data_IF_353784758855
#
_entry.id   IF_353784758855
#
_cell.length_a   1.000
_cell.length_b   1.000
_cell.length_c   1.000
_cell.angle_alpha   90.00
_cell.angle_beta   90.00
_cell.angle_gamma   90.00
#
_symmetry.space_group_name_H-M   'P 1'
#
loop_
_entity.id
_entity.type
_entity.pdbx_description
1 polymer ?
2 non-polymer ?
3 water ?
#
# COMPACT_ATOMS: atom_id res chain seq x y z
N UNK A 11 3.45 -21.43 13.44
CA UNK A 11 2.32 -20.83 12.71
C UNK A 11 1.00 -21.58 12.96
N UNK A 12 -0.07 -20.84 13.25
CA UNK A 12 -1.34 -21.48 13.57
C UNK A 12 -1.88 -22.34 12.43
N UNK A 13 -1.91 -23.64 12.62
CA UNK A 13 -2.40 -24.57 11.61
C UNK A 13 -3.90 -24.70 11.76
N UNK A 14 -4.63 -24.56 10.66
CA UNK A 14 -6.10 -24.59 10.63
C UNK A 14 -6.56 -25.88 9.93
N UNK A 15 -7.54 -26.53 10.51
CA UNK A 15 -8.06 -27.73 9.85
C UNK A 15 -8.96 -27.34 8.69
N UNK A 16 -8.85 -28.03 7.55
CA UNK A 16 -9.70 -27.67 6.39
C UNK A 16 -11.21 -27.71 6.69
N UNK A 17 -11.65 -28.49 7.68
CA UNK A 17 -13.08 -28.54 7.96
C UNK A 17 -13.57 -27.22 8.55
N UNK A 18 -12.67 -26.38 9.04
CA UNK A 18 -13.05 -25.09 9.58
C UNK A 18 -13.12 -24.01 8.52
N UNK A 19 -12.81 -24.33 7.26
CA UNK A 19 -12.69 -23.35 6.20
C UNK A 19 -13.76 -23.64 5.17
N UNK A 20 -14.48 -22.60 4.77
CA UNK A 20 -15.48 -22.66 3.71
C UNK A 20 -15.15 -21.61 2.67
N UNK A 21 -14.66 -22.03 1.51
CA UNK A 21 -14.45 -21.12 0.38
C UNK A 21 -15.79 -20.83 -0.25
N UNK A 22 -15.98 -19.59 -0.69
CA UNK A 22 -17.26 -19.17 -1.25
C UNK A 22 -17.14 -18.60 -2.67
N UNK A 23 -16.40 -17.51 -2.87
CA UNK A 23 -16.25 -16.96 -4.20
C UNK A 23 -14.78 -16.70 -4.47
N UNK A 24 -14.41 -16.74 -5.75
CA UNK A 24 -13.09 -16.31 -6.21
C UNK A 24 -13.05 -14.77 -6.28
N UNK A 25 -11.88 -14.22 -5.96
CA UNK A 25 -11.71 -12.78 -5.92
C UNK A 25 -10.35 -12.36 -6.46
N UNK A 26 -9.58 -13.30 -7.01
CA UNK A 26 -8.27 -12.99 -7.53
C UNK A 26 -7.54 -14.28 -7.86
N UNK A 27 -6.28 -14.10 -8.31
CA UNK A 27 -5.44 -15.22 -8.74
C UNK A 27 -4.06 -15.15 -8.09
N UNK A 28 -3.57 -16.31 -7.63
CA UNK A 28 -2.29 -16.39 -6.95
C UNK A 28 -1.20 -16.91 -7.86
N UNK A 29 -0.03 -17.14 -7.25
CA UNK A 29 1.11 -17.72 -7.95
C UNK A 29 0.69 -19.00 -8.66
N UNK A 30 0.16 -19.97 -7.89
CA UNK A 30 -0.30 -21.24 -8.43
C UNK A 30 -1.56 -21.63 -7.67
N UNK A 31 -2.57 -20.79 -7.79
CA UNK A 31 -3.84 -21.02 -7.14
C UNK A 31 -4.69 -19.78 -7.22
N UNK A 32 -5.94 -19.94 -6.78
CA UNK A 32 -6.90 -18.85 -6.77
C UNK A 32 -6.97 -18.25 -5.37
N UNK A 33 -7.57 -17.06 -5.27
CA UNK A 33 -7.81 -16.38 -4.01
C UNK A 33 -9.32 -16.28 -3.79
N UNK A 34 -9.79 -16.69 -2.61
CA UNK A 34 -11.21 -16.78 -2.33
C UNK A 34 -11.58 -15.86 -1.17
N UNK A 35 -12.87 -15.54 -1.11
CA UNK A 35 -13.49 -15.07 0.13
C UNK A 35 -14.23 -16.26 0.74
N UNK A 36 -14.28 -16.30 2.06
CA UNK A 36 -14.90 -17.43 2.72
C UNK A 36 -15.12 -17.18 4.19
N UNK A 37 -15.40 -18.27 4.91
CA UNK A 37 -15.70 -18.21 6.33
C UNK A 37 -14.74 -19.11 7.07
N UNK A 38 -14.41 -18.73 8.30
CA UNK A 38 -13.57 -19.53 9.18
C UNK A 38 -14.29 -19.74 10.50
N UNK A 39 -14.43 -21.00 10.89
CA UNK A 39 -15.09 -21.36 12.14
C UNK A 39 -14.07 -21.43 13.27
N UNK A 40 -14.40 -20.81 14.40
CA UNK A 40 -13.68 -21.05 15.66
C UNK A 40 -14.34 -20.25 16.80
N UNK A 46 -18.45 -17.75 13.19
CA UNK A 46 -17.85 -17.79 11.85
C UNK A 46 -17.34 -16.41 11.46
N UNK A 47 -16.09 -16.36 11.01
CA UNK A 47 -15.39 -15.12 10.67
C UNK A 47 -15.15 -15.11 9.17
N UNK A 48 -15.44 -14.00 8.47
CA UNK A 48 -15.10 -13.94 7.04
C UNK A 48 -13.58 -13.81 6.89
N UNK A 49 -13.03 -14.48 5.86
CA UNK A 49 -11.59 -14.53 5.64
C UNK A 49 -11.31 -14.45 4.15
N UNK A 50 -10.05 -14.15 3.83
CA UNK A 50 -9.54 -14.28 2.47
C UNK A 50 -8.61 -15.50 2.47
N UNK A 51 -8.63 -16.27 1.38
CA UNK A 51 -7.96 -17.58 1.30
C UNK A 51 -7.15 -17.61 0.02
N UNK A 52 -5.85 -17.84 0.13
CA UNK A 52 -4.96 -18.03 -1.01
C UNK A 52 -4.58 -19.50 -1.00
N UNK A 53 -4.80 -20.17 -2.12
CA UNK A 53 -4.55 -21.59 -2.20
C UNK A 53 -3.36 -21.85 -3.11
N UNK A 54 -2.66 -22.97 -2.85
CA UNK A 54 -1.58 -23.51 -3.70
C UNK A 54 -2.04 -24.85 -4.24
N UNK A 55 -2.29 -24.89 -5.54
CA UNK A 55 -3.00 -26.01 -6.14
C UNK A 55 -2.05 -27.11 -6.58
N UNK A 56 -2.62 -28.31 -6.78
CA UNK A 56 -1.84 -29.48 -7.11
C UNK A 56 -0.96 -29.21 -8.33
N UNK A 57 0.27 -29.68 -8.26
CA UNK A 57 1.24 -29.48 -9.31
C UNK A 57 2.19 -28.35 -9.05
N UNK A 58 2.03 -27.62 -7.92
CA UNK A 58 2.97 -26.56 -7.60
C UNK A 58 4.39 -27.11 -7.52
N UNK A 59 5.33 -26.26 -7.82
CA UNK A 59 6.75 -26.60 -7.90
C UNK A 59 7.36 -26.44 -6.51
N UNK A 60 8.57 -26.97 -6.37
CA UNK A 60 9.30 -26.79 -5.11
C UNK A 60 9.48 -25.30 -4.76
N UNK A 61 9.81 -24.49 -5.75
CA UNK A 61 10.01 -23.07 -5.50
C UNK A 61 8.71 -22.40 -5.07
N UNK A 62 7.61 -22.77 -5.70
CA UNK A 62 6.33 -22.21 -5.34
C UNK A 62 5.97 -22.56 -3.91
N UNK A 63 6.26 -23.78 -3.48
CA UNK A 63 5.97 -24.17 -2.11
C UNK A 63 6.84 -23.40 -1.12
N UNK A 64 8.12 -23.23 -1.46
CA UNK A 64 9.00 -22.46 -0.58
C UNK A 64 8.47 -21.03 -0.43
N UNK A 65 8.17 -20.38 -1.54
CA UNK A 65 7.66 -19.00 -1.46
C UNK A 65 6.31 -18.95 -0.73
N UNK A 66 5.44 -19.93 -1.00
CA UNK A 66 4.10 -19.90 -0.44
C UNK A 66 4.15 -20.02 1.07
N UNK A 67 4.79 -21.08 1.57
CA UNK A 67 4.94 -21.24 3.00
C UNK A 67 5.90 -20.24 3.60
N UNK A 68 6.83 -19.70 2.82
CA UNK A 68 7.66 -18.63 3.34
C UNK A 68 6.89 -17.33 3.54
N UNK A 69 5.99 -17.00 2.62
CA UNK A 69 5.05 -15.90 2.82
C UNK A 69 4.24 -16.11 4.10
N UNK A 70 3.74 -17.33 4.29
CA UNK A 70 2.95 -17.64 5.48
C UNK A 70 3.78 -17.43 6.72
N UNK A 71 5.02 -17.96 6.74
CA UNK A 71 5.90 -17.75 7.89
C UNK A 71 6.08 -16.29 8.27
N UNK A 72 6.40 -15.43 7.30
CA UNK A 72 6.70 -14.05 7.65
C UNK A 72 5.44 -13.33 8.04
N UNK A 73 4.34 -13.58 7.34
CA UNK A 73 3.09 -12.98 7.78
C UNK A 73 2.77 -13.37 9.23
N UNK A 74 2.99 -14.64 9.56
CA UNK A 74 2.76 -15.07 10.93
C UNK A 74 3.62 -14.36 11.94
N UNK A 75 4.80 -13.93 11.54
CA UNK A 75 5.69 -13.16 12.41
C UNK A 75 5.17 -11.73 12.65
N UNK A 76 4.50 -11.14 11.68
CA UNK A 76 4.02 -9.77 11.80
C UNK A 76 2.83 -9.67 12.75
N UNK A 77 2.86 -8.65 13.60
CA UNK A 77 1.77 -8.39 14.57
C UNK A 77 1.66 -6.86 14.70
N UNK A 78 0.87 -6.25 13.83
CA UNK A 78 0.80 -4.80 13.85
C UNK A 78 -0.56 -4.42 13.31
N UNK A 79 -1.12 -3.32 13.81
CA UNK A 79 -2.47 -2.85 13.45
C UNK A 79 -2.62 -2.60 11.97
N UNK A 80 -1.54 -2.10 11.35
CA UNK A 80 -1.56 -1.70 9.96
C UNK A 80 -0.91 -2.71 9.05
N UNK A 81 -0.81 -3.96 9.44
CA UNK A 81 -0.33 -5.06 8.60
C UNK A 81 -1.43 -6.12 8.64
N UNK A 82 -1.77 -6.66 7.45
CA UNK A 82 -2.82 -7.65 7.35
C UNK A 82 -2.45 -8.78 8.29
N UNK A 83 -3.41 -9.25 9.04
CA UNK A 83 -3.23 -10.31 10.02
C UNK A 83 -3.46 -11.68 9.39
N UNK A 84 -2.58 -12.60 9.72
CA UNK A 84 -2.70 -13.99 9.33
C UNK A 84 -3.57 -14.73 10.33
N UNK A 85 -4.66 -15.29 9.84
CA UNK A 85 -5.48 -16.12 10.71
C UNK A 85 -4.86 -17.50 10.89
N UNK A 86 -4.28 -18.05 9.84
CA UNK A 86 -3.62 -19.34 9.94
C UNK A 86 -3.31 -19.88 8.57
N UNK A 87 -2.84 -21.14 8.60
CA UNK A 87 -2.34 -21.80 7.41
C UNK A 87 -2.86 -23.22 7.41
N UNK A 88 -3.11 -23.72 6.22
CA UNK A 88 -3.29 -25.14 6.00
C UNK A 88 -2.07 -25.63 5.21
N UNK A 89 -1.18 -26.34 5.89
CA UNK A 89 -0.01 -26.96 5.28
C UNK A 89 -0.01 -28.47 5.36
N UNK A 90 -0.74 -29.09 6.30
CA UNK A 90 -0.81 -30.54 6.45
C UNK A 90 -1.78 -31.20 5.48
N UNK A 91 -2.59 -30.46 4.74
CA UNK A 91 -3.52 -31.06 3.80
C UNK A 91 -3.43 -30.29 2.50
N UNK A 92 -3.88 -30.90 1.44
CA UNK A 92 -3.90 -30.29 0.10
C UNK A 92 -5.34 -30.00 -0.33
N UNK A 93 -5.60 -28.82 -0.95
CA UNK A 93 -4.63 -27.75 -1.26
C UNK A 93 -4.19 -26.95 0.00
N UNK A 94 -2.94 -26.48 -0.02
CA UNK A 94 -2.44 -25.64 1.05
C UNK A 94 -3.08 -24.26 0.95
N UNK A 95 -3.20 -23.59 2.09
CA UNK A 95 -3.96 -22.35 2.15
C UNK A 95 -3.29 -21.35 3.07
N UNK A 96 -3.29 -20.07 2.67
CA UNK A 96 -3.00 -18.95 3.55
C UNK A 96 -4.31 -18.24 3.86
N UNK A 97 -4.63 -18.06 5.13
CA UNK A 97 -5.94 -17.51 5.51
C UNK A 97 -5.72 -16.24 6.30
N UNK A 98 -6.31 -15.14 5.83
CA UNK A 98 -6.11 -13.85 6.45
C UNK A 98 -7.46 -13.25 6.82
N UNK A 99 -7.39 -12.22 7.66
CA UNK A 99 -8.59 -11.43 7.94
C UNK A 99 -9.15 -10.86 6.64
N UNK A 100 -10.46 -10.76 6.56
CA UNK A 100 -11.12 -10.17 5.41
C UNK A 100 -11.35 -8.68 5.68
N UNK A 101 -11.12 -7.88 4.67
CA UNK A 101 -11.25 -6.44 4.77
C UNK A 101 -12.40 -6.02 3.87
N UNK A 102 -13.46 -5.51 4.47
CA UNK A 102 -14.73 -5.39 3.74
C UNK A 102 -14.65 -4.36 2.61
N UNK A 103 -13.79 -3.36 2.72
CA UNK A 103 -13.75 -2.28 1.74
C UNK A 103 -12.70 -2.47 0.65
N UNK A 104 -12.00 -3.61 0.68
CA UNK A 104 -11.10 -4.05 -0.37
C UNK A 104 -9.90 -3.15 -0.51
N UNK A 105 -9.36 -3.11 -1.75
CA UNK A 105 -8.11 -2.45 -2.08
C UNK A 105 -8.32 -0.94 -2.08
N UNK A 106 -7.31 -0.23 -1.54
CA UNK A 106 -7.42 1.21 -1.33
C UNK A 106 -7.54 1.99 -2.64
N UNK A 107 -6.83 1.54 -3.67
CA UNK A 107 -6.90 2.30 -4.92
C UNK A 107 -8.36 2.33 -5.44
N UNK A 108 -8.97 1.18 -5.52
CA UNK A 108 -10.32 1.07 -6.06
C UNK A 108 -11.31 1.76 -5.14
N UNK A 109 -11.15 1.54 -3.83
CA UNK A 109 -11.92 2.21 -2.82
C UNK A 109 -11.95 3.72 -3.06
N UNK A 110 -10.79 4.36 -3.14
CA UNK A 110 -10.79 5.81 -3.25
C UNK A 110 -11.41 6.29 -4.55
N UNK A 111 -11.14 5.57 -5.66
CA UNK A 111 -11.74 5.93 -6.95
C UNK A 111 -13.25 5.88 -6.91
N UNK A 112 -13.81 4.96 -6.11
CA UNK A 112 -15.26 4.79 -5.95
C UNK A 112 -15.86 5.70 -4.90
N UNK A 113 -15.05 6.43 -4.16
CA UNK A 113 -15.59 7.30 -3.12
C UNK A 113 -15.02 8.71 -3.23
N UNK A 114 -14.86 9.20 -4.46
CA UNK A 114 -14.17 10.45 -4.76
C UNK A 114 -14.80 11.57 -3.97
N UNK A 115 -13.97 12.33 -3.27
CA UNK A 115 -14.48 13.48 -2.52
C UNK A 115 -15.26 13.21 -1.25
N UNK A 116 -15.36 11.96 -0.82
CA UNK A 116 -16.28 11.62 0.25
C UNK A 116 -15.66 11.73 1.64
N UNK A 117 -14.38 12.04 1.75
CA UNK A 117 -13.72 12.05 3.04
C UNK A 117 -13.12 13.42 3.36
N UNK A 118 -12.79 13.64 4.62
CA UNK A 118 -12.14 14.86 5.04
C UNK A 118 -10.64 14.73 4.85
N UNK A 119 -9.95 15.87 4.74
CA UNK A 119 -8.48 15.84 4.71
C UNK A 119 -7.89 15.09 5.93
N UNK A 120 -8.46 15.31 7.12
CA UNK A 120 -7.99 14.58 8.31
C UNK A 120 -8.12 13.05 8.15
N UNK A 121 -9.26 12.60 7.63
CA UNK A 121 -9.41 11.17 7.35
C UNK A 121 -8.35 10.67 6.37
N UNK A 122 -8.09 11.42 5.29
CA UNK A 122 -7.12 10.98 4.29
C UNK A 122 -5.72 10.89 4.88
N UNK A 123 -5.30 11.93 5.61
CA UNK A 123 -4.01 11.91 6.28
C UNK A 123 -3.94 10.79 7.29
N UNK A 124 -5.08 10.45 7.90
CA UNK A 124 -5.06 9.36 8.85
C UNK A 124 -4.74 8.03 8.20
N UNK A 125 -5.29 7.80 7.01
CA UNK A 125 -4.96 6.59 6.28
C UNK A 125 -3.48 6.54 5.98
N UNK A 126 -2.88 7.69 5.63
CA UNK A 126 -1.45 7.73 5.35
C UNK A 126 -0.64 7.47 6.58
N UNK A 127 -1.05 7.98 7.72
CA UNK A 127 -0.37 7.65 8.97
C UNK A 127 -0.36 6.16 9.22
N UNK A 128 -1.51 5.52 9.05
CA UNK A 128 -1.58 4.08 9.18
C UNK A 128 -0.58 3.34 8.30
N UNK A 129 -0.64 3.63 7.00
CA UNK A 129 0.23 2.97 6.06
C UNK A 129 1.67 3.21 6.44
N UNK A 130 1.99 4.41 6.88
CA UNK A 130 3.37 4.70 7.22
C UNK A 130 3.78 3.91 8.46
N UNK A 131 2.87 3.80 9.44
CA UNK A 131 3.17 3.02 10.63
C UNK A 131 3.43 1.56 10.28
N UNK A 132 2.63 0.98 9.42
CA UNK A 132 2.86 -0.39 9.03
C UNK A 132 4.13 -0.53 8.23
N UNK A 133 4.49 0.46 7.39
CA UNK A 133 5.75 0.40 6.66
C UNK A 133 6.97 0.59 7.59
N UNK A 134 6.84 1.48 8.58
CA UNK A 134 7.93 1.61 9.56
C UNK A 134 8.18 0.27 10.24
N UNK A 135 7.10 -0.42 10.61
CA UNK A 135 7.21 -1.74 11.21
C UNK A 135 7.88 -2.71 10.27
N UNK A 136 7.38 -2.83 9.05
CA UNK A 136 8.04 -3.73 8.08
C UNK A 136 9.53 -3.42 7.91
N UNK A 137 9.87 -2.15 7.71
CA UNK A 137 11.26 -1.76 7.50
C UNK A 137 12.10 -2.10 8.72
N UNK A 138 11.54 -1.88 9.91
CA UNK A 138 12.31 -2.25 11.10
C UNK A 138 12.53 -3.76 11.22
N UNK A 139 11.54 -4.55 10.79
CA UNK A 139 11.69 -6.00 10.73
C UNK A 139 12.56 -6.46 9.56
N UNK A 140 13.18 -5.52 8.83
CA UNK A 140 14.04 -5.83 7.70
C UNK A 140 13.27 -6.49 6.55
N UNK A 141 12.00 -6.13 6.38
CA UNK A 141 11.18 -6.62 5.28
C UNK A 141 11.10 -5.49 4.26
N UNK A 142 11.59 -5.74 3.05
CA UNK A 142 11.48 -4.77 1.97
C UNK A 142 10.29 -5.14 1.08
N UNK A 143 9.32 -4.24 0.95
CA UNK A 143 8.07 -4.61 0.29
C UNK A 143 8.25 -4.77 -1.20
N UNK A 144 8.82 -3.75 -1.82
CA UNK A 144 9.12 -3.69 -3.25
C UNK A 144 7.94 -3.36 -4.16
N UNK A 145 6.73 -3.47 -3.68
CA UNK A 145 5.57 -3.23 -4.52
C UNK A 145 4.54 -2.44 -3.74
N UNK A 146 4.98 -1.42 -3.03
CA UNK A 146 4.08 -0.62 -2.21
C UNK A 146 3.30 0.30 -3.15
N UNK A 147 1.98 0.18 -3.10
CA UNK A 147 1.10 0.93 -3.94
C UNK A 147 -0.27 0.83 -3.31
N UNK A 148 -1.13 1.80 -3.63
CA UNK A 148 -2.48 1.78 -3.08
C UNK A 148 -3.14 0.45 -3.37
N UNK A 149 -2.84 -0.14 -4.51
CA UNK A 149 -3.53 -1.38 -4.82
C UNK A 149 -3.14 -2.52 -3.88
N UNK A 150 -2.05 -2.40 -3.12
CA UNK A 150 -1.66 -3.44 -2.18
C UNK A 150 -2.01 -3.06 -0.74
N UNK A 151 -2.86 -2.07 -0.54
CA UNK A 151 -3.30 -1.64 0.78
C UNK A 151 -4.79 -1.98 0.87
N UNK A 152 -5.19 -2.64 1.96
CA UNK A 152 -6.57 -3.02 2.19
C UNK A 152 -7.15 -2.10 3.26
N UNK A 153 -8.47 -1.93 3.21
CA UNK A 153 -9.18 -0.97 4.05
C UNK A 153 -10.31 -1.70 4.78
N UNK A 154 -10.39 -1.57 6.12
CA UNK A 154 -11.48 -2.24 6.83
C UNK A 154 -12.60 -1.26 7.13
N UNK A 155 -13.61 -1.72 7.86
CA UNK A 155 -14.80 -0.92 8.13
C UNK A 155 -14.56 0.19 9.13
N UNK A 156 -13.35 0.32 9.67
CA UNK A 156 -12.99 1.49 10.47
C UNK A 156 -12.09 2.47 9.70
N UNK A 157 -11.93 2.27 8.39
CA UNK A 157 -11.07 3.08 7.56
C UNK A 157 -9.61 2.81 7.85
N UNK A 158 -9.32 1.74 8.56
CA UNK A 158 -7.93 1.39 8.86
C UNK A 158 -7.29 0.72 7.65
N UNK A 159 -6.14 1.21 7.27
CA UNK A 159 -5.39 0.71 6.13
C UNK A 159 -4.28 -0.26 6.56
N UNK A 160 -4.25 -1.41 5.93
CA UNK A 160 -3.33 -2.47 6.23
C UNK A 160 -2.48 -2.78 4.99
N UNK A 161 -1.16 -2.70 5.17
CA UNK A 161 -0.24 -3.11 4.12
C UNK A 161 -0.39 -4.59 3.84
N UNK A 162 -0.51 -4.94 2.56
CA UNK A 162 -0.57 -6.30 2.09
C UNK A 162 0.43 -6.49 0.96
N UNK A 163 0.53 -7.70 0.45
CA UNK A 163 1.31 -7.95 -0.78
C UNK A 163 0.65 -9.11 -1.50
N UNK A 164 -0.10 -8.81 -2.52
CA UNK A 164 -0.80 -9.83 -3.27
C UNK A 164 0.11 -10.51 -4.29
N UNK A 186 6.02 -2.30 -11.53
CA UNK A 186 5.35 -1.08 -11.03
C UNK A 186 6.25 0.15 -11.23
N UNK A 187 6.64 0.40 -12.50
CA UNK A 187 7.61 1.44 -12.79
C UNK A 187 7.20 2.75 -12.15
N UNK A 188 5.92 3.15 -12.30
CA UNK A 188 5.43 4.44 -11.84
C UNK A 188 5.51 4.59 -10.31
N UNK A 189 5.58 3.49 -9.58
CA UNK A 189 5.71 3.52 -8.13
C UNK A 189 7.13 3.29 -7.63
N UNK A 190 8.09 3.01 -8.52
CA UNK A 190 9.39 2.49 -8.10
C UNK A 190 10.51 3.50 -8.10
N UNK A 191 11.35 3.44 -7.03
CA UNK A 191 12.43 4.40 -6.93
C UNK A 191 13.37 4.25 -8.16
N UNK A 192 14.08 5.34 -8.55
CA UNK A 192 15.06 5.22 -9.66
C UNK A 192 16.10 4.12 -9.45
N UNK A 193 16.66 3.96 -8.23
CA UNK A 193 17.74 2.97 -8.13
C UNK A 193 17.19 1.55 -8.26
N UNK A 194 15.93 1.33 -7.85
CA UNK A 194 15.34 -0.01 -7.96
C UNK A 194 15.06 -0.37 -9.41
N UNK A 195 14.60 0.61 -10.18
CA UNK A 195 14.49 0.49 -11.64
C UNK A 195 15.86 0.27 -12.25
N UNK A 196 16.78 1.19 -11.99
CA UNK A 196 18.01 1.21 -12.77
C UNK A 196 18.89 0.00 -12.49
N UNK A 197 19.00 -0.42 -11.21
CA UNK A 197 19.92 -1.52 -10.93
C UNK A 197 19.42 -2.42 -9.81
N UNK A 198 18.11 -2.41 -9.57
CA UNK A 198 17.43 -3.42 -8.78
C UNK A 198 17.84 -3.33 -7.33
N UNK A 199 18.16 -2.11 -6.89
CA UNK A 199 18.46 -1.89 -5.48
C UNK A 199 17.15 -1.57 -4.75
N UNK A 200 16.55 -2.60 -4.15
CA UNK A 200 15.28 -2.47 -3.46
C UNK A 200 15.58 -2.41 -1.98
N UNK A 201 15.20 -1.34 -1.31
CA UNK A 201 15.48 -1.20 0.11
C UNK A 201 14.30 -0.49 0.74
N UNK A 202 14.28 -0.36 2.08
CA UNK A 202 13.24 0.46 2.67
C UNK A 202 13.25 1.89 2.15
N UNK A 203 14.41 2.39 1.67
CA UNK A 203 14.41 3.75 1.07
C UNK A 203 13.72 3.80 -0.31
N UNK A 204 13.75 2.72 -1.07
CA UNK A 204 12.95 2.70 -2.29
C UNK A 204 11.49 2.51 -1.95
N UNK A 205 11.18 1.80 -0.86
CA UNK A 205 9.81 1.78 -0.36
C UNK A 205 9.33 3.19 -0.03
N UNK A 206 10.20 4.05 0.56
CA UNK A 206 9.80 5.40 0.90
C UNK A 206 9.39 6.16 -0.35
N UNK A 207 10.14 6.05 -1.43
CA UNK A 207 9.72 6.62 -2.71
C UNK A 207 8.31 6.20 -3.07
N UNK A 208 8.06 4.89 -2.95
CA UNK A 208 6.75 4.36 -3.28
C UNK A 208 5.68 4.94 -2.35
N UNK A 209 6.02 5.08 -1.07
CA UNK A 209 5.08 5.65 -0.12
C UNK A 209 4.75 7.07 -0.52
N UNK A 210 5.76 7.86 -0.97
CA UNK A 210 5.46 9.16 -1.60
C UNK A 210 4.36 9.09 -2.67
N UNK A 211 4.52 8.12 -3.57
CA UNK A 211 3.50 7.92 -4.61
C UNK A 211 2.18 7.52 -3.99
N UNK A 212 2.21 6.68 -2.97
CA UNK A 212 0.93 6.34 -2.31
C UNK A 212 0.28 7.56 -1.67
N UNK A 213 1.08 8.43 -1.00
CA UNK A 213 0.53 9.70 -0.52
C UNK A 213 -0.25 10.46 -1.62
N UNK A 214 0.32 10.53 -2.83
CA UNK A 214 -0.32 11.26 -3.91
C UNK A 214 -1.57 10.51 -4.37
N UNK A 215 -1.48 9.19 -4.45
CA UNK A 215 -2.68 8.39 -4.74
C UNK A 215 -3.81 8.71 -3.75
N UNK A 216 -3.47 8.76 -2.47
CA UNK A 216 -4.52 9.00 -1.51
C UNK A 216 -5.11 10.39 -1.69
N UNK A 217 -4.25 11.41 -1.77
CA UNK A 217 -4.77 12.76 -1.73
C UNK A 217 -5.52 13.11 -3.01
N UNK A 218 -5.28 12.35 -4.11
CA UNK A 218 -5.98 12.58 -5.38
C UNK A 218 -7.19 11.65 -5.51
N UNK A 219 -7.45 10.79 -4.53
CA UNK A 219 -8.51 9.78 -4.60
C UNK A 219 -8.29 8.78 -5.74
N UNK A 220 -7.07 8.28 -5.85
CA UNK A 220 -6.81 7.16 -6.71
C UNK A 220 -6.50 7.54 -8.12
N UNK A 221 -6.04 8.75 -8.39
CA UNK A 221 -5.60 9.06 -9.75
C UNK A 221 -4.39 8.21 -10.20
N UNK A 222 -4.25 8.06 -11.49
CA UNK A 222 -3.14 7.27 -12.02
C UNK A 222 -1.89 8.14 -11.95
N UNK A 223 -0.84 7.71 -11.26
CA UNK A 223 0.40 8.51 -11.20
C UNK A 223 0.90 8.76 -12.58
N UNK A 224 1.24 10.02 -12.87
CA UNK A 224 1.75 10.51 -14.16
C UNK A 224 0.74 10.39 -15.30
N UNK A 225 -0.54 10.13 -15.00
CA UNK A 225 -1.65 10.08 -16.03
C UNK A 225 -1.20 9.20 -17.17
N UNK A 226 -1.25 9.67 -18.41
CA UNK A 226 -1.09 8.81 -19.55
C UNK A 226 0.36 8.69 -19.97
N UNK A 227 1.31 9.27 -19.23
CA UNK A 227 2.72 9.12 -19.64
C UNK A 227 3.07 7.63 -19.68
N UNK A 228 3.79 7.25 -20.74
CA UNK A 228 4.30 5.90 -20.86
C UNK A 228 5.35 5.61 -19.77
N UNK A 229 5.66 4.33 -19.58
CA UNK A 229 6.65 4.01 -18.54
C UNK A 229 7.99 4.66 -18.89
N UNK A 230 8.34 4.72 -20.17
CA UNK A 230 9.61 5.34 -20.54
C UNK A 230 9.55 6.86 -20.38
N UNK A 231 8.40 7.46 -20.67
CA UNK A 231 8.26 8.89 -20.42
C UNK A 231 8.32 9.22 -18.91
N UNK A 232 7.76 8.35 -18.06
CA UNK A 232 7.89 8.57 -16.62
C UNK A 232 9.38 8.56 -16.18
N UNK A 233 10.09 7.52 -16.51
CA UNK A 233 11.50 7.46 -16.11
C UNK A 233 12.28 8.65 -16.64
N UNK A 234 11.96 9.10 -17.87
CA UNK A 234 12.64 10.25 -18.45
C UNK A 234 12.29 11.52 -17.72
N UNK A 235 11.03 11.64 -17.32
CA UNK A 235 10.61 12.80 -16.60
C UNK A 235 11.35 12.87 -15.28
N UNK A 236 11.29 11.76 -14.53
CA UNK A 236 11.97 11.70 -13.23
C UNK A 236 13.46 12.05 -13.39
N UNK A 237 14.12 11.39 -14.32
CA UNK A 237 15.54 11.67 -14.49
C UNK A 237 15.74 13.14 -14.87
N UNK A 238 14.83 13.71 -15.65
CA UNK A 238 14.96 15.09 -16.06
C UNK A 238 14.72 15.99 -14.86
N UNK A 239 14.21 15.46 -13.73
CA UNK A 239 13.96 16.28 -12.54
C UNK A 239 12.49 16.65 -12.28
N UNK A 240 11.58 16.32 -13.19
CA UNK A 240 10.16 16.60 -12.93
C UNK A 240 9.62 15.71 -11.81
N UNK A 241 8.61 16.21 -11.11
CA UNK A 241 7.92 15.41 -10.08
C UNK A 241 6.42 15.64 -10.20
N UNK A 242 5.63 14.71 -9.67
CA UNK A 242 4.19 14.86 -9.73
C UNK A 242 3.77 16.19 -9.10
N UNK A 243 2.84 16.91 -9.74
CA UNK A 243 2.36 18.18 -9.19
C UNK A 243 1.46 17.97 -7.96
N UNK A 244 1.20 19.06 -7.26
CA UNK A 244 0.41 18.93 -6.05
C UNK A 244 -1.00 18.48 -6.42
N UNK A 245 -1.63 17.61 -5.64
CA UNK A 245 -3.07 17.36 -5.81
C UNK A 245 -3.87 18.59 -5.44
N UNK A 246 -5.14 18.59 -5.86
CA UNK A 246 -6.07 19.60 -5.42
C UNK A 246 -6.36 19.41 -3.95
N UNK A 247 -6.51 20.52 -3.22
CA UNK A 247 -6.96 20.50 -1.82
C UNK A 247 -5.99 19.74 -0.91
N UNK A 248 -4.71 19.94 -1.13
CA UNK A 248 -3.68 19.16 -0.47
C UNK A 248 -2.94 20.04 0.51
N UNK A 249 -2.80 19.61 1.77
CA UNK A 249 -2.09 20.43 2.75
C UNK A 249 -0.68 20.68 2.26
N UNK A 250 -0.20 21.89 2.50
CA UNK A 250 1.18 22.17 2.13
C UNK A 250 2.16 21.19 2.79
N UNK A 251 1.96 20.90 4.07
CA UNK A 251 2.85 19.95 4.75
C UNK A 251 2.92 18.60 4.05
N UNK A 252 1.78 18.12 3.56
CA UNK A 252 1.70 16.77 2.98
C UNK A 252 2.39 16.72 1.60
N UNK A 253 2.19 17.78 0.81
CA UNK A 253 2.94 17.86 -0.43
C UNK A 253 4.44 17.94 -0.19
N UNK A 254 4.90 18.77 0.78
CA UNK A 254 6.32 18.84 1.10
C UNK A 254 6.87 17.47 1.44
N UNK A 255 6.11 16.66 2.21
CA UNK A 255 6.58 15.35 2.62
C UNK A 255 6.69 14.38 1.42
N UNK A 256 5.66 14.27 0.59
CA UNK A 256 5.79 13.38 -0.54
C UNK A 256 6.95 13.84 -1.42
N UNK A 257 7.14 15.17 -1.58
CA UNK A 257 8.25 15.65 -2.42
C UNK A 257 9.59 15.15 -1.88
N UNK A 258 9.75 15.17 -0.55
CA UNK A 258 11.00 14.66 0.03
C UNK A 258 11.17 13.15 -0.20
N UNK A 259 10.06 12.42 -0.24
CA UNK A 259 10.16 10.99 -0.50
C UNK A 259 10.69 10.71 -1.90
N UNK A 260 10.61 11.68 -2.79
CA UNK A 260 11.02 11.53 -4.19
C UNK A 260 12.41 12.12 -4.51
N UNK A 261 13.25 12.26 -3.49
CA UNK A 261 14.62 12.68 -3.71
C UNK A 261 15.34 11.65 -4.57
N UNK A 262 16.02 12.11 -5.63
CA UNK A 262 16.83 11.20 -6.42
C UNK A 262 17.85 10.48 -5.53
N UNK A 263 18.49 11.24 -4.61
CA UNK A 263 19.54 10.70 -3.74
C UNK A 263 18.87 9.93 -2.62
N UNK A 264 19.02 8.60 -2.65
CA UNK A 264 18.37 7.73 -1.67
C UNK A 264 18.67 8.12 -0.23
N UNK A 265 19.94 8.42 0.07
CA UNK A 265 20.28 8.81 1.44
C UNK A 265 19.55 10.06 1.90
N UNK A 266 18.97 10.86 1.01
CA UNK A 266 18.37 12.11 1.45
C UNK A 266 16.91 11.94 1.84
N UNK A 267 16.30 10.82 1.48
CA UNK A 267 14.87 10.66 1.73
C UNK A 267 14.61 10.50 3.22
N UNK A 268 13.42 10.81 3.69
CA UNK A 268 13.10 10.51 5.11
C UNK A 268 13.05 9.00 5.30
N UNK A 269 13.30 8.59 6.54
CA UNK A 269 13.10 7.20 6.90
C UNK A 269 11.63 7.08 7.28
N UNK A 270 11.12 5.88 7.44
CA UNK A 270 9.69 5.81 7.77
C UNK A 270 9.46 6.36 9.17
N UNK A 271 10.46 6.26 10.07
CA UNK A 271 10.28 6.85 11.39
C UNK A 271 10.02 8.35 11.27
N UNK A 272 10.70 9.01 10.33
CA UNK A 272 10.52 10.44 10.15
C UNK A 272 9.12 10.71 9.63
N UNK A 273 8.69 9.90 8.65
CA UNK A 273 7.35 10.03 8.05
C UNK A 273 6.24 9.85 9.07
N UNK A 274 6.27 8.75 9.84
CA UNK A 274 5.26 8.55 10.89
C UNK A 274 5.23 9.70 11.87
N UNK A 275 6.41 10.18 12.30
CA UNK A 275 6.50 11.23 13.30
C UNK A 275 5.83 12.51 12.80
N UNK A 276 6.09 12.89 11.54
CA UNK A 276 5.45 14.09 10.98
C UNK A 276 3.95 13.92 10.82
N UNK A 277 3.51 12.80 10.26
CA UNK A 277 2.07 12.62 10.05
C UNK A 277 1.33 12.56 11.40
N UNK A 278 1.95 11.96 12.41
CA UNK A 278 1.30 11.95 13.72
C UNK A 278 1.22 13.37 14.31
N UNK A 279 2.26 14.18 14.13
CA UNK A 279 2.20 15.54 14.65
C UNK A 279 1.19 16.38 13.90
N UNK A 280 1.11 16.21 12.59
CA UNK A 280 0.13 16.93 11.79
C UNK A 280 -1.29 16.61 12.22
N UNK A 281 -1.56 15.33 12.42
CA UNK A 281 -2.91 14.92 12.83
C UNK A 281 -3.23 15.47 14.18
N UNK A 282 -2.26 15.43 15.12
CA UNK A 282 -2.55 15.84 16.50
C UNK A 282 -2.68 17.34 16.66
N UNK A 283 -2.21 18.10 15.66
CA UNK A 283 -2.33 19.55 15.59
C UNK A 283 -3.01 19.86 14.27
N UNK A 284 -4.29 19.50 14.14
CA UNK A 284 -4.90 19.43 12.82
C UNK A 284 -5.07 20.79 12.11
N UNK A 285 -5.00 21.94 12.84
CA UNK A 285 -4.98 23.21 12.13
C UNK A 285 -3.82 23.28 11.14
N UNK A 286 -2.76 22.52 11.37
CA UNK A 286 -1.60 22.49 10.50
C UNK A 286 -1.96 22.02 9.11
N UNK A 287 -3.04 21.27 8.99
CA UNK A 287 -3.45 20.76 7.69
C UNK A 287 -4.28 21.73 6.90
N UNK A 288 -4.66 22.86 7.48
CA UNK A 288 -5.49 23.82 6.77
C UNK A 288 -4.71 24.67 5.75
N UNK A 289 -3.40 24.80 5.89
CA UNK A 289 -2.60 25.52 4.91
C UNK A 289 -2.42 24.64 3.68
N UNK A 290 -2.86 25.09 2.53
CA UNK A 290 -2.89 24.25 1.34
C UNK A 290 -1.78 24.64 0.39
N UNK A 291 -1.18 23.65 -0.25
CA UNK A 291 -0.26 23.95 -1.34
C UNK A 291 -1.08 24.50 -2.51
N UNK A 292 -0.49 25.44 -3.24
CA UNK A 292 -1.13 25.98 -4.44
C UNK A 292 -1.30 24.88 -5.48
N UNK A 293 -2.48 24.80 -6.06
CA UNK A 293 -2.75 23.84 -7.14
C UNK A 293 -2.52 24.54 -8.48
N UNK A 294 -1.72 23.92 -9.35
CA UNK A 294 -1.37 24.49 -10.64
C UNK A 294 -2.47 24.17 -11.62
N UNK A 295 -3.29 25.14 -12.01
CA UNK A 295 -4.42 24.82 -12.89
C UNK A 295 -3.93 24.44 -14.28
N UNK A 296 -4.46 23.35 -14.80
CA UNK A 296 -4.20 22.91 -16.17
C UNK A 296 -5.17 23.52 -17.20
N UNK A 297 -6.29 24.05 -16.73
CA UNK A 297 -7.29 24.71 -17.56
C UNK A 297 -7.69 26.02 -16.88
N UNK A 298 -7.80 27.09 -17.68
CA UNK A 298 -8.30 28.38 -17.21
C UNK A 298 -9.74 28.53 -17.69
N UNK A 299 -10.62 28.97 -16.81
CA UNK A 299 -11.98 29.30 -17.14
C UNK A 299 -12.19 30.74 -16.74
N UNK A 300 -12.47 31.60 -17.72
CA UNK A 300 -12.70 33.03 -17.55
C UNK A 300 -14.20 33.29 -17.53
N UNK A 301 -14.69 33.86 -16.43
CA UNK A 301 -16.05 34.40 -16.38
C UNK A 301 -16.03 35.78 -15.75
N UNK A 302 -16.88 36.72 -16.21
CA UNK A 302 -16.87 38.09 -15.64
C UNK A 302 -17.16 38.11 -14.15
#
# INVERSE_FOLDING_TARGET
>A
GDPNQAVLKFTTEIHPSCVTRQKVIGAGEFGEVYKGMLKTSSGKKEVPVAIKTLKAGYTEKQRVDFLGEAGIMGQFSHHNIIRLEGVISKYKPMMIITEYMENGALDKFLREKDGEFSVLQLVGMLRGIAAGMKYLANMNYVHRDLAARNILVNSNLVCKVSDFGLSRVLEDDPEATYTTSGGKIPIRWTAPEAISYRKFTSASDVWSFGIVMWEVMTYGERPYWELSNHEVMKAINDGFRLPTPMDCPSAIYQLMMQCWQQERARRPKFADIVSILDKLIRAPDSLKTLADFDPRVSIRLPSTSG
#
